data_IF_208031665781
#
_entry.id   IF_208031665781
#
_cell.length_a   1.000
_cell.length_b   1.000
_cell.length_c   1.000
_cell.angle_alpha   90.00
_cell.angle_beta   90.00
_cell.angle_gamma   90.00
#
_symmetry.space_group_name_H-M   'P 1'
#
loop_
_entity.id
_entity.type
_entity.pdbx_description
1 polymer ?
#
# COMPACT_ATOMS: atom_id res chain seq x y z
N UNK A 1 31.57 -21.07 -14.24
CA UNK A 1 29.86 -21.87 -14.36
C UNK A 1 28.75 -20.69 -13.29
N UNK A 2 29.33 -19.85 -12.48
CA UNK A 2 28.93 -18.63 -11.90
C UNK A 2 27.62 -17.60 -12.66
N UNK A 3 28.06 -17.32 -13.90
CA UNK A 3 27.45 -16.72 -14.65
C UNK A 3 26.35 -17.29 -16.12
N UNK A 4 26.24 -18.61 -15.75
CA UNK A 4 25.13 -19.13 -16.86
C UNK A 4 23.84 -19.43 -16.27
N UNK A 5 23.67 -19.52 -15.04
CA UNK A 5 22.74 -20.04 -14.03
C UNK A 5 21.81 -18.52 -13.98
N UNK A 6 22.35 -17.20 -13.81
CA UNK A 6 21.48 -15.88 -13.91
C UNK A 6 21.39 -15.69 -15.17
N UNK A 7 21.75 -16.36 -16.37
CA UNK A 7 20.91 -15.86 -17.93
C UNK A 7 19.92 -16.93 -17.99
N UNK A 8 19.97 -17.99 -17.88
CA UNK A 8 18.73 -19.42 -18.08
C UNK A 8 18.01 -18.47 -17.33
N UNK A 9 17.97 -18.37 -15.81
CA UNK A 9 16.48 -17.54 -15.17
C UNK A 9 16.01 -16.16 -15.78
N UNK A 10 16.68 -15.34 -16.38
CA UNK A 10 16.22 -14.55 -16.75
C UNK A 10 15.57 -14.67 -18.02
N UNK A 11 15.90 -15.76 -18.84
CA UNK A 11 14.94 -16.22 -19.95
C UNK A 11 14.26 -16.82 -19.57
N UNK A 12 13.82 -17.44 -18.59
CA UNK A 12 12.62 -18.25 -18.22
C UNK A 12 11.75 -17.22 -17.43
N UNK A 13 12.15 -16.11 -17.25
CA UNK A 13 11.39 -15.19 -16.39
C UNK A 13 10.23 -14.43 -17.52
N UNK A 14 11.39 -13.86 -18.35
CA UNK A 14 11.03 -13.37 -19.45
C UNK A 14 10.12 -14.12 -20.51
N UNK A 15 10.16 -15.34 -21.06
CA UNK A 15 9.51 -16.04 -21.45
C UNK A 15 8.03 -16.14 -20.79
N UNK A 16 8.50 -16.55 -19.69
CA UNK A 16 6.84 -16.86 -18.96
C UNK A 16 5.80 -16.01 -18.57
N UNK A 17 6.48 -14.40 -18.42
CA UNK A 17 5.82 -13.45 -18.45
C UNK A 17 5.65 -13.25 -19.95
N UNK A 18 5.84 -13.08 -21.18
CA UNK A 18 5.60 -13.17 -22.56
C UNK A 18 4.39 -14.10 -22.77
N UNK A 19 4.64 -15.21 -22.12
CA UNK A 19 3.52 -16.10 -22.48
C UNK A 19 2.35 -15.74 -21.41
N UNK A 20 1.83 -14.80 -20.12
CA UNK A 20 1.08 -14.21 -19.78
C UNK A 20 0.74 -13.62 -20.54
N UNK A 21 1.36 -12.74 -21.04
CA UNK A 21 0.81 -11.40 -22.07
C UNK A 21 0.22 -11.64 -23.06
N UNK A 22 0.77 -12.52 -23.65
CA UNK A 22 -0.07 -13.45 -25.11
C UNK A 22 -1.45 -14.10 -24.62
N UNK A 23 -1.13 -14.81 -23.75
CA UNK A 23 -2.54 -15.01 -23.12
C UNK A 23 -3.54 -14.04 -22.63
N UNK A 24 -3.45 -12.48 -22.36
CA UNK A 24 -4.47 -11.53 -22.15
C UNK A 24 -5.14 -11.46 -23.92
N UNK A 25 -4.06 -11.11 -24.86
CA UNK A 25 -4.03 -10.88 -26.23
C UNK A 25 -5.03 -11.92 -27.19
N UNK A 26 -4.31 -12.90 -26.82
CA UNK A 26 -4.88 -14.44 -27.74
C UNK A 26 -5.86 -15.51 -26.41
N UNK A 27 -6.95 -15.03 -25.65
CA UNK A 27 -7.34 -16.12 -25.06
C UNK A 27 -7.27 -17.38 -25.24
N UNK A 28 -8.22 -17.89 -26.65
CA UNK A 28 -8.43 -18.67 -27.56
C UNK A 28 -6.81 -20.03 -27.58
N UNK A 29 -5.89 -19.50 -27.61
CA UNK A 29 -5.06 -20.07 -27.73
C UNK A 29 -4.17 -20.63 -26.36
N UNK A 30 -3.90 -19.24 -26.08
CA UNK A 30 -2.89 -19.19 -24.88
C UNK A 30 -3.39 -19.01 -23.28
N UNK A 31 -4.88 -18.88 -23.05
CA UNK A 31 -5.51 -18.74 -22.11
C UNK A 31 -5.48 -19.55 -20.82
N UNK A 32 -5.24 -21.11 -21.37
CA UNK A 32 -5.26 -22.18 -20.22
C UNK A 32 -3.84 -22.03 -19.26
N UNK A 33 -2.58 -21.67 -20.65
CA UNK A 33 -0.80 -22.16 -20.09
C UNK A 33 -1.33 -20.35 -18.96
N UNK A 34 -1.96 -19.43 -19.68
CA UNK A 34 -1.90 -18.18 -18.80
C UNK A 34 -2.32 -18.65 -17.53
N UNK A 35 -3.59 -19.17 -17.27
CA UNK A 35 -4.51 -19.21 -16.02
C UNK A 35 -3.54 -19.87 -15.39
N UNK A 36 -3.21 -21.13 -16.03
CA UNK A 36 -1.96 -22.38 -14.97
C UNK A 36 -0.73 -21.37 -14.72
N UNK A 37 0.38 -20.55 -15.43
CA UNK A 37 1.30 -20.06 -15.01
C UNK A 37 0.60 -19.05 -13.43
N UNK A 38 -0.63 -18.36 -14.21
CA UNK A 38 -1.26 -17.35 -13.09
C UNK A 38 -1.12 -18.12 -11.52
N UNK A 39 -1.88 -19.19 -11.48
CA UNK A 39 -2.05 -20.08 -10.57
C UNK A 39 -0.67 -20.56 -9.76
N UNK A 40 -0.25 -21.20 -10.60
CA UNK A 40 1.28 -21.00 -9.76
C UNK A 40 2.14 -20.07 -9.35
N UNK A 41 1.85 -19.14 -10.16
CA UNK A 41 2.26 -17.62 -9.48
C UNK A 41 1.88 -16.88 -8.37
N UNK A 42 0.53 -17.15 -7.75
CA UNK A 42 -0.34 -17.49 -6.87
C UNK A 42 0.46 -17.90 -5.60
N UNK A 43 0.45 -19.19 -5.85
CA UNK A 43 0.46 -20.57 -5.01
C UNK A 43 2.38 -20.25 -4.44
N UNK A 44 2.95 -19.71 -5.75
CA UNK A 44 4.81 -19.12 -5.44
C UNK A 44 4.54 -18.04 -4.51
N UNK A 45 3.98 -16.78 -4.30
CA UNK A 45 3.44 -15.81 -3.73
C UNK A 45 2.90 -16.41 -2.07
N UNK A 46 1.65 -16.97 -2.09
CA UNK A 46 1.58 -17.47 -0.85
C UNK A 46 2.77 -17.68 -0.07
N UNK A 47 3.38 -18.95 -0.59
CA UNK A 47 5.13 -19.25 0.29
C UNK A 47 5.96 -18.09 0.43
N UNK A 48 5.99 -17.01 -0.64
CA UNK A 48 6.87 -15.98 -0.53
C UNK A 48 6.59 -15.65 0.76
N UNK A 49 4.88 -15.29 1.07
CA UNK A 49 4.68 -14.53 1.93
C UNK A 49 5.06 -15.08 3.85
N UNK A 50 4.74 -16.78 3.43
CA UNK A 50 5.44 -17.05 4.69
C UNK A 50 6.98 -17.41 4.93
N UNK A 51 7.96 -17.83 3.97
CA UNK A 51 9.00 -16.65 3.66
C UNK A 51 9.47 -15.85 4.43
N UNK A 52 9.11 -14.73 3.68
CA UNK A 52 9.33 -13.16 4.60
C UNK A 52 8.60 -13.24 6.44
N UNK A 53 7.72 -14.29 6.40
CA UNK A 53 7.31 -14.17 7.76
C UNK A 53 8.21 -14.59 8.81
N UNK A 54 9.22 -16.39 7.87
CA UNK A 54 9.73 -17.17 8.67
C UNK A 54 11.17 -15.61 8.84
N UNK A 55 11.43 -14.89 8.01
CA UNK A 55 12.67 -14.45 7.45
C UNK A 55 12.58 -13.54 8.74
N UNK A 56 11.60 -12.76 8.77
CA UNK A 56 11.16 -11.73 9.65
C UNK A 56 11.60 -12.37 11.24
N UNK A 57 10.92 -13.39 11.48
CA UNK A 57 11.23 -14.26 13.01
C UNK A 57 12.11 -14.51 12.91
N UNK A 58 13.00 -15.10 12.09
CA UNK A 58 14.49 -15.40 12.06
C UNK A 58 15.21 -14.20 12.73
N UNK A 59 15.27 -13.24 11.98
CA UNK A 59 16.26 -11.70 12.10
C UNK A 59 15.95 -11.67 13.65
N UNK A 60 14.93 -11.11 13.64
CA UNK A 60 14.38 -10.51 15.45
C UNK A 60 14.58 -11.63 15.84
N UNK A 61 14.58 -12.96 16.41
CA UNK A 61 14.79 -14.24 16.59
C UNK A 61 16.52 -13.83 17.71
N UNK A 62 17.25 -14.06 16.52
CA UNK A 62 18.50 -13.81 16.18
C UNK A 62 19.04 -12.40 16.90
N UNK A 63 18.35 -11.16 17.23
CA UNK A 63 18.61 -9.85 17.86
C UNK A 63 18.36 -10.17 19.45
N UNK A 64 17.17 -10.92 19.73
CA UNK A 64 17.05 -11.52 20.87
C UNK A 64 17.86 -12.02 20.99
N UNK A 65 18.99 -13.05 20.88
CA UNK A 65 19.59 -14.27 21.16
C UNK A 65 20.91 -13.61 21.36
N UNK A 66 21.30 -12.45 20.18
CA UNK A 66 22.46 -11.77 20.84
C UNK A 66 22.66 -10.84 21.11
N UNK A 67 21.45 -10.04 22.16
CA UNK A 67 21.59 -9.36 22.95
C UNK A 67 21.93 -7.89 22.54
N UNK A 68 20.69 -7.43 20.99
CA UNK A 68 21.37 -6.36 20.93
C UNK A 68 20.87 -5.45 21.45
N UNK A 69 21.05 -4.31 21.67
CA UNK A 69 20.45 -2.79 22.16
C UNK A 69 19.37 -2.84 22.27
N UNK A 70 18.37 -3.05 21.39
CA UNK A 70 16.99 -2.92 20.60
C UNK A 70 16.18 -4.01 20.90
N UNK A 71 16.64 -4.91 21.66
CA UNK A 71 15.80 -6.20 21.68
C UNK A 71 14.38 -6.49 22.45
N UNK A 72 14.29 -5.48 23.02
CA UNK A 72 12.83 -4.85 23.40
C UNK A 72 11.65 -4.41 22.54
N UNK A 73 12.22 -3.93 21.23
CA UNK A 73 10.89 -4.33 20.47
C UNK A 73 11.16 -5.03 19.26
N UNK A 74 12.16 -6.35 19.36
CA UNK A 74 11.59 -7.56 18.96
C UNK A 74 11.31 -8.61 19.55
N UNK A 75 11.30 -8.88 20.89
CA UNK A 75 10.20 -9.45 21.31
C UNK A 75 8.74 -8.95 21.65
N UNK A 76 8.59 -7.74 21.54
CA UNK A 76 7.16 -7.12 21.14
C UNK A 76 6.37 -7.35 19.50
N UNK A 77 7.76 -7.66 18.70
CA UNK A 77 7.01 -7.61 17.17
C UNK A 77 6.80 -9.27 17.37
N UNK A 78 7.52 -9.99 17.66
CA UNK A 78 7.53 -11.67 17.79
C UNK A 78 6.51 -12.23 18.51
N UNK A 79 5.93 -11.65 19.59
CA UNK A 79 4.82 -11.92 20.58
C UNK A 79 3.48 -11.37 19.63
N UNK A 80 3.73 -10.53 19.38
CA UNK A 80 2.31 -9.63 18.74
C UNK A 80 2.70 -10.52 17.49
N UNK A 81 3.37 -11.06 16.55
CA UNK A 81 3.17 -11.58 15.11
C UNK A 81 2.67 -13.26 15.94
N UNK A 82 2.80 -13.53 17.03
CA UNK A 82 2.54 -14.95 17.37
C UNK A 82 0.56 -14.98 17.68
N UNK A 83 0.35 -13.95 18.46
CA UNK A 83 -0.90 -13.33 19.25
C UNK A 83 -1.48 -13.36 17.66
N UNK A 84 -1.08 -12.48 16.53
CA UNK A 84 -2.43 -12.22 15.29
C UNK A 84 -2.52 -13.16 14.68
N UNK A 85 -1.07 -14.29 14.33
CA UNK A 85 -1.26 -15.56 13.61
C UNK A 85 -2.44 -16.49 14.48
N UNK A 86 -2.53 -16.50 16.06
CA UNK A 86 -3.26 -17.55 17.03
C UNK A 86 -5.03 -16.86 17.28
N UNK A 87 -4.76 -15.75 16.94
CA UNK A 87 -6.34 -14.72 17.12
C UNK A 87 -6.99 -14.84 15.79
N UNK A 88 -6.58 -14.52 14.61
CA UNK A 88 -7.07 -14.36 13.74
C UNK A 88 -6.84 -16.05 12.70
N UNK A 89 -6.03 -17.06 13.35
CA UNK A 89 -6.50 -18.00 12.67
C UNK A 89 -7.49 -18.81 13.53
N UNK A 90 -8.18 -18.51 14.82
CA UNK A 90 -8.85 -19.04 15.30
C UNK A 90 -10.50 -18.22 15.02
N UNK A 91 -10.45 -17.12 15.29
CA UNK A 91 -11.36 -16.51 14.97
C UNK A 91 -11.77 -16.11 13.27
N UNK A 92 -11.00 -16.44 12.24
CA UNK A 92 -11.28 -16.16 10.80
C UNK A 92 -11.26 -14.51 10.63
N UNK A 93 -11.28 -14.46 9.18
CA UNK A 93 -10.99 -13.21 8.80
C UNK A 93 -11.80 -12.02 9.15
N UNK A 94 -13.23 -12.72 9.53
CA UNK A 94 -14.39 -11.53 10.01
C UNK A 94 -14.68 -11.75 11.46
N UNK A 95 -13.95 -12.52 12.00
CA UNK A 95 -14.30 -12.54 13.29
C UNK A 95 -13.85 -11.52 14.17
N UNK A 96 -14.50 -12.04 15.53
CA UNK A 96 -14.45 -10.58 16.58
C UNK A 96 -12.75 -10.44 16.91
N UNK A 97 -12.55 -11.21 16.88
CA UNK A 97 -10.98 -10.87 17.53
C UNK A 97 -10.13 -10.31 16.33
N UNK A 98 -10.70 -10.65 15.17
CA UNK A 98 -9.80 -10.12 13.97
C UNK A 98 -10.47 -8.81 13.81
N UNK A 99 -11.46 -8.50 13.75
CA UNK A 99 -11.91 -7.00 13.87
C UNK A 99 -11.45 -6.01 15.16
N UNK A 100 -11.24 -6.26 16.04
CA UNK A 100 -10.88 -6.09 17.41
C UNK A 100 -9.41 -6.13 17.22
N UNK A 101 -8.62 -6.38 16.79
CA UNK A 101 -6.64 -6.65 16.48
C UNK A 101 -7.01 -5.10 15.16
N UNK A 102 -7.80 -5.25 14.25
CA UNK A 102 -7.92 -4.03 13.25
C UNK A 102 -8.48 -2.93 13.61
N UNK A 103 -9.06 -3.11 14.40
CA UNK A 103 -9.89 -1.18 14.98
C UNK A 103 -9.12 -0.79 16.19
N UNK A 104 -8.18 -1.60 16.80
CA UNK A 104 -7.43 -1.19 18.36
C UNK A 104 -6.00 -0.73 17.83
N UNK A 105 -5.35 -2.14 16.76
CA UNK A 105 -4.34 -1.70 16.10
C UNK A 105 -4.12 -0.95 14.91
N UNK A 106 -4.98 -1.44 13.66
CA UNK A 106 -4.70 -0.81 12.30
C UNK A 106 -5.28 0.54 12.35
N UNK A 107 -6.44 0.61 12.68
CA UNK A 107 -7.45 1.57 12.20
C UNK A 107 -6.42 3.00 13.28
N UNK A 108 -6.31 2.79 14.31
CA UNK A 108 -5.67 3.87 15.24
C UNK A 108 -4.50 4.39 14.55
N UNK A 109 -3.89 3.24 13.58
CA UNK A 109 -2.28 3.56 13.20
C UNK A 109 -2.30 4.46 11.76
N UNK A 110 -3.40 4.00 11.33
CA UNK A 110 -4.00 5.01 10.17
C UNK A 110 -4.49 6.46 10.66
N UNK A 111 -5.32 6.53 11.49
CA UNK A 111 -5.51 7.91 12.13
C UNK A 111 -4.40 8.52 12.35
N UNK A 112 -3.61 8.23 13.16
CA UNK A 112 -2.31 8.96 13.22
C UNK A 112 -1.47 9.30 12.40
N UNK A 113 -1.10 8.14 11.17
CA UNK A 113 -1.13 8.89 9.77
C UNK A 113 -1.66 10.28 9.36
N UNK A 114 -2.94 10.25 9.54
CA UNK A 114 -3.90 11.10 8.80
C UNK A 114 -3.34 12.29 9.48
N UNK A 115 -3.48 12.21 10.99
CA UNK A 115 -3.26 13.38 11.55
C UNK A 115 -1.88 14.20 11.39
N UNK A 116 -0.46 13.75 11.47
CA UNK A 116 0.79 13.88 10.77
C UNK A 116 0.29 14.67 9.65
N UNK A 117 -0.38 14.28 8.64
CA UNK A 117 -1.04 15.12 7.53
C UNK A 117 -1.35 16.13 7.26
N UNK A 118 -2.47 16.21 8.56
CA UNK A 118 -3.21 17.71 9.01
C UNK A 118 -1.91 18.57 9.28
N UNK A 119 -1.22 18.04 10.44
CA UNK A 119 -0.40 19.21 11.23
C UNK A 119 0.54 19.50 10.22
N UNK A 120 0.96 18.27 9.04
CA UNK A 120 1.75 18.81 7.97
C UNK A 120 1.17 19.71 7.30
N UNK A 121 -0.25 20.00 6.52
CA UNK A 121 -1.10 20.90 5.85
C UNK A 121 -0.74 22.04 7.05
N UNK A 122 -1.31 22.34 7.92
CA UNK A 122 -1.84 23.70 8.49
C UNK A 122 -0.18 24.28 8.44
N UNK A 123 0.96 23.93 8.76
CA UNK A 123 2.21 23.91 8.52
C UNK A 123 2.55 24.87 7.53
N UNK A 124 2.06 23.82 6.23
CA UNK A 124 1.96 24.39 4.74
C UNK A 124 1.09 25.59 4.52
N UNK A 125 0.17 25.73 5.31
CA UNK A 125 -1.00 26.88 4.90
C UNK A 125 0.01 28.08 5.86
N UNK A 126 0.56 27.87 6.86
CA UNK A 126 1.29 28.96 7.87
C UNK A 126 1.94 29.40 6.24
N UNK A 127 2.93 28.59 6.23
CA UNK A 127 4.22 28.71 5.48
C UNK A 127 3.78 29.41 4.49
N UNK A 128 2.97 29.00 3.15
CA UNK A 128 2.31 29.93 2.24
C UNK A 128 1.54 30.88 2.40
N UNK A 129 1.17 31.49 3.56
CA UNK A 129 0.58 32.42 3.89
C UNK A 129 1.32 33.44 3.88
N UNK A 130 2.88 33.13 4.67
CA UNK A 130 3.93 34.25 4.94
C UNK A 130 4.31 34.87 3.99
N UNK A 131 3.94 34.09 2.84
CA UNK A 131 4.65 34.55 1.23
C UNK A 131 3.50 35.65 0.97
N UNK A 132 3.86 36.27 -0.37
CA UNK A 132 2.91 37.10 -1.29
C UNK A 132 2.53 35.78 -1.97
N UNK A 133 1.26 35.99 -1.93
CA UNK A 133 -0.29 34.69 -1.91
C UNK A 133 -0.23 34.71 -3.63
N UNK A 134 0.37 33.42 -3.95
CA UNK A 134 0.05 33.66 -5.38
C UNK A 134 -1.38 32.94 -5.72
N UNK A 135 -2.05 32.83 -6.80
CA UNK A 135 -3.35 32.17 -7.33
C UNK A 135 -3.43 30.74 -6.63
N UNK A 136 -2.51 29.95 -6.63
CA UNK A 136 -2.31 28.47 -6.50
C UNK A 136 -2.27 28.63 -4.91
N UNK A 137 -2.45 29.76 -4.10
CA UNK A 137 -2.33 29.28 -2.43
C UNK A 137 -3.70 30.02 -1.96
N UNK A 138 -3.71 31.05 -3.03
CA UNK A 138 -5.87 31.09 -2.80
C UNK A 138 -6.36 29.97 -2.68
N UNK A 139 -6.07 29.45 -4.37
CA UNK A 139 -7.23 28.30 -4.18
C UNK A 139 -6.97 27.01 -3.31
N UNK A 140 -5.57 26.71 -2.69
CA UNK A 140 -5.08 25.70 -1.70
C UNK A 140 -5.76 26.12 -0.62
N UNK A 141 -6.00 27.19 0.19
CA UNK A 141 -6.44 28.06 0.96
C UNK A 141 -7.59 27.81 1.27
N UNK A 142 -8.64 28.37 0.18
CA UNK A 142 -9.97 27.97 0.25
C UNK A 142 -10.84 26.39 -0.16
N UNK A 143 -9.84 25.66 -0.39
CA UNK A 143 -10.03 24.51 -0.65
C UNK A 143 -10.04 23.66 0.80
N UNK A 144 -8.64 23.82 1.68
CA UNK A 144 -8.77 23.68 2.91
C UNK A 144 -9.91 23.81 3.57
N UNK A 145 -9.89 25.76 3.86
CA UNK A 145 -10.67 25.92 4.37
C UNK A 145 -12.49 25.41 4.41
N UNK A 146 -12.90 25.24 2.90
CA UNK A 146 -14.30 24.96 2.22
C UNK A 146 -14.42 23.39 2.90
N UNK A 147 -13.40 22.88 3.23
CA UNK A 147 -13.18 21.15 3.45
C UNK A 147 -13.34 21.52 5.02
N UNK A 148 -12.75 22.39 5.80
CA UNK A 148 -12.63 22.05 7.33
C UNK A 148 -14.13 22.88 7.64
N UNK A 149 -14.99 23.67 7.04
CA UNK A 149 -16.08 23.95 7.56
C UNK A 149 -17.16 23.28 7.11
N UNK A 150 -17.39 22.19 6.09
CA UNK A 150 -17.69 21.60 5.71
C UNK A 150 -17.78 20.27 6.52
N UNK A 151 -16.73 20.23 7.88
CA UNK A 151 -16.86 18.74 8.12
C UNK A 151 -16.92 19.49 9.86
N UNK A 152 -17.19 20.31 10.43
CA UNK A 152 -17.38 20.93 11.77
C UNK A 152 -18.74 20.66 11.60
N UNK A 153 -19.14 20.53 13.02
CA UNK A 153 -20.65 20.49 13.44
C UNK A 153 -20.57 22.10 13.59
N UNK A 154 -21.42 22.89 12.98
CA UNK A 154 -21.73 23.70 13.36
C UNK A 154 -23.00 23.91 14.39
N UNK A 155 -22.77 24.16 15.78
CA UNK A 155 -23.79 23.82 16.40
C UNK A 155 -24.92 24.92 17.06
N UNK A 156 -24.13 25.80 16.16
CA UNK A 156 -24.75 27.15 16.54
C UNK A 156 -25.37 27.81 15.32
N UNK A 157 -25.44 27.30 14.36
CA UNK A 157 -26.10 27.39 12.79
C UNK A 157 -26.88 26.53 11.70
N UNK A 158 -26.53 25.36 12.59
CA UNK A 158 -27.12 24.34 11.73
C UNK A 158 -26.33 23.77 10.53
N UNK A 159 -27.02 22.60 10.29
CA UNK A 159 -26.88 22.16 8.98
C UNK A 159 -27.06 22.85 7.75
N UNK A 160 -26.13 23.84 7.19
CA UNK A 160 -25.65 24.86 6.18
C UNK A 160 -25.72 23.61 4.83
N UNK A 161 -26.51 22.99 4.43
CA UNK A 161 -27.19 22.18 3.06
C UNK A 161 -26.62 22.43 1.91
N UNK A 162 -25.76 23.40 1.92
CA UNK A 162 -25.13 24.08 0.95
C UNK A 162 -23.54 23.73 1.15
N UNK A 163 -22.92 23.90 2.22
CA UNK A 163 -21.88 23.63 2.60
C UNK A 163 -21.30 22.22 2.49
N UNK A 164 -22.63 21.28 2.74
CA UNK A 164 -22.29 19.69 3.43
C UNK A 164 -22.34 19.51 1.69
N UNK A 165 -22.94 19.99 0.31
CA UNK A 165 -23.14 19.26 -0.22
C UNK A 165 -21.60 19.79 -1.28
N UNK A 166 -21.43 21.13 -1.05
CA UNK A 166 -19.82 21.10 -1.50
C UNK A 166 -18.89 20.67 -0.98
N UNK A 167 -18.34 20.25 0.36
CA UNK A 167 -18.20 19.41 0.50
C UNK A 167 -17.97 17.52 0.36
N UNK A 168 -19.15 17.64 -0.22
CA UNK A 168 -19.64 15.84 -0.66
C UNK A 168 -19.07 16.20 -2.31
N UNK A 169 -19.15 16.78 -2.87
CA UNK A 169 -18.73 17.30 -4.35
C UNK A 169 -16.65 17.15 -4.42
N UNK A 170 -16.48 17.94 -3.69
CA UNK A 170 -15.12 17.69 -3.39
C UNK A 170 -14.63 16.15 -2.87
N UNK A 171 -14.81 15.90 -2.34
CA UNK A 171 -14.65 14.65 -1.43
C UNK A 171 -15.18 13.49 -2.71
N UNK A 172 -16.43 13.69 -3.87
CA UNK A 172 -16.29 12.10 -4.28
C UNK A 172 -16.03 13.16 -5.44
N UNK A 173 -15.51 13.85 -6.45
CA UNK A 173 -15.19 14.03 -7.65
C UNK A 173 -13.69 14.37 -7.16
N UNK A 174 -13.09 15.54 -7.09
CA UNK A 174 -11.96 16.02 -7.07
C UNK A 174 -10.57 15.22 -6.05
N UNK A 175 -11.35 14.79 -5.06
CA UNK A 175 -10.60 14.29 -4.06
C UNK A 175 -10.21 12.17 -4.75
N UNK A 176 -11.47 12.01 -4.77
CA UNK A 176 -11.49 10.75 -5.33
C UNK A 176 -11.08 10.39 -6.51
N UNK A 177 -11.03 11.83 -7.73
CA UNK A 177 -9.86 11.45 -8.82
C UNK A 177 -8.19 11.17 -9.01
N UNK A 178 -8.18 12.26 -7.53
CA UNK A 178 -6.49 12.43 -7.15
C UNK A 178 -6.71 10.63 -6.36
N UNK A 179 -7.16 10.15 -5.65
CA UNK A 179 -6.84 8.59 -5.21
C UNK A 179 -6.73 7.77 -6.30
N UNK A 180 -7.92 7.94 -7.24
CA UNK A 180 -7.56 7.17 -8.58
C UNK A 180 -6.62 7.51 -9.53
N UNK A 181 -6.02 8.48 -9.24
CA UNK A 181 -5.15 8.74 -10.27
C UNK A 181 -4.06 8.19 -9.31
N UNK A 182 -3.82 8.18 -8.56
CA UNK A 182 -2.85 7.88 -7.48
C UNK A 182 -2.49 5.71 -7.69
N UNK A 183 -3.83 5.13 -7.48
CA UNK A 183 -4.22 4.15 -7.71
C UNK A 183 -3.97 3.35 -9.20
N UNK A 184 -3.98 4.55 -10.20
CA UNK A 184 -3.73 4.10 -11.50
C UNK A 184 -2.00 4.38 -11.90
N UNK A 185 -1.40 5.48 -10.85
CA UNK A 185 0.15 5.60 -10.78
C UNK A 185 1.21 4.79 -10.26
N UNK A 186 0.33 3.81 -9.50
CA UNK A 186 0.80 2.88 -8.29
C UNK A 186 0.82 1.45 -9.61
N UNK A 187 -0.12 1.43 -10.49
CA UNK A 187 -0.78 0.10 -11.64
C UNK A 187 0.36 0.46 -12.70
N UNK A 188 0.71 1.64 -13.15
CA UNK A 188 1.52 2.03 -14.11
C UNK A 188 2.61 1.88 -13.73
N UNK A 189 3.14 2.22 -12.88
CA UNK A 189 4.64 1.75 -11.68
C UNK A 189 4.66 0.30 -12.23
N UNK A 190 3.90 -0.56 -11.29
CA UNK A 190 4.01 -2.33 -11.11
C UNK A 190 4.54 -2.78 -12.73
N UNK A 191 3.52 -2.05 -13.75
CA UNK A 191 3.59 -2.74 -14.98
C UNK A 191 4.66 -1.96 -15.42
N UNK A 192 5.52 -1.09 -15.47
CA UNK A 192 6.49 -0.32 -15.64
C UNK A 192 8.07 -0.84 -14.93
N UNK A 193 7.65 -1.57 -13.93
CA UNK A 193 8.43 -2.58 -13.39
C UNK A 193 8.51 -4.18 -13.94
N UNK A 194 7.37 -4.25 -14.11
CA UNK A 194 7.32 -6.65 -14.88
C UNK A 194 7.97 -5.70 -16.14
N UNK A 195 7.78 -4.70 -17.02
CA UNK A 195 8.02 -4.79 -18.73
C UNK A 195 9.53 -4.30 -18.82
N UNK A 196 10.00 -3.48 -18.06
CA UNK A 196 11.72 -3.62 -17.59
C UNK A 196 12.27 -4.98 -17.21
N UNK A 197 11.74 -6.07 -16.55
CA UNK A 197 11.99 -7.32 -16.32
C UNK A 197 12.11 -7.99 -17.39
N UNK A 198 10.58 -7.85 -18.42
CA UNK A 198 10.10 -8.81 -19.25
C UNK A 198 11.69 -8.01 -20.70
N UNK A 199 11.78 -7.07 -20.63
CA UNK A 199 12.88 -6.56 -21.85
C UNK A 199 14.25 -6.77 -21.22
N UNK A 200 14.25 -7.46 -20.18
CA UNK A 200 15.58 -7.68 -20.01
C UNK A 200 16.54 -6.93 -19.45
N UNK A 201 16.09 -5.70 -18.87
CA UNK A 201 16.85 -4.58 -18.64
C UNK A 201 16.98 -4.61 -16.77
N UNK A 202 16.27 -5.06 -16.12
CA UNK A 202 16.29 -5.66 -14.92
C UNK A 202 16.03 -7.32 -14.50
N UNK A 203 17.22 -7.75 -13.75
CA UNK A 203 17.82 -8.87 -13.95
C UNK A 203 17.93 -9.74 -12.65
N UNK A 204 16.44 -9.10 -11.99
CA UNK A 204 16.91 -9.57 -9.94
C UNK A 204 16.93 -10.92 -9.55
N UNK A 205 17.67 -11.80 -11.12
CA UNK A 205 17.74 -13.38 -10.69
C UNK A 205 19.36 -13.35 -10.71
N UNK A 206 19.79 -12.22 -10.94
CA UNK A 206 21.38 -12.65 -11.24
C UNK A 206 21.93 -11.48 -9.52
N UNK A 207 22.41 -12.38 -9.25
CA UNK A 207 23.40 -12.00 -8.21
C UNK A 207 24.70 -11.45 -8.43
#
# INVERSE_FOLDING_TARGET
MKKVLPITNAVIAIAAGALVLLGYFFPGFFGKIQSTLIGWAIILAGFAVLLGIFNLAMVHWKKITSHDKNQGYSIVLLVSLVLTILLVGISGPTGSLSLWIFNTFQVPAEISLLAVLAVVLIYAVARLLSRRPKWYTILFLATVLLVLLGSAPLYFLGEINILSTIRAWLAQVPAAAGARGLLLGVALGTVAAGLRILIGSDRPYGG
#
